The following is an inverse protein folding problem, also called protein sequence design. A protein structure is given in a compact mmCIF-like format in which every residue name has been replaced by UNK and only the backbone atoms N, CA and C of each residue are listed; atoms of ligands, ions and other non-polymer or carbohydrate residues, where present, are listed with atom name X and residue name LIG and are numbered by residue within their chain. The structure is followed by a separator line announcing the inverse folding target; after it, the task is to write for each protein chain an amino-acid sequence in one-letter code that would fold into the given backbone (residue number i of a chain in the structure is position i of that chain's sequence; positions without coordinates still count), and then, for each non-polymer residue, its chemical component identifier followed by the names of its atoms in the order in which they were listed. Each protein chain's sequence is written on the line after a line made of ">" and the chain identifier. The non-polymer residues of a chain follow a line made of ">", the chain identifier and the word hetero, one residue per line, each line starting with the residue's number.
data_IF_826382963920
#
_entry.id   IF_826382963920
#
_cell.length_a   1.000
_cell.length_b   1.000
_cell.length_c   1.000
_cell.angle_alpha   90.00
_cell.angle_beta   90.00
_cell.angle_gamma   90.00
#
_symmetry.space_group_name_H-M   'P 1'
#
loop_
_entity.id
_entity.type
_entity.pdbx_description
1 polymer ?
#
# COMPACT_ATOMS: atom_id res chain seq x y z
N UNK A 1 34.69 12.06 -10.38
CA UNK A 1 34.08 11.52 -10.27
C UNK A 1 33.50 11.24 -8.19
N UNK A 2 33.01 12.65 -7.82
CA UNK A 2 32.87 12.86 -6.12
C UNK A 2 31.76 11.97 -5.99
N UNK A 3 32.15 11.47 -5.02
CA UNK A 3 30.98 10.53 -4.39
C UNK A 3 29.05 11.61 -4.27
N UNK A 4 29.31 12.71 -4.25
CA UNK A 4 28.21 13.25 -4.16
C UNK A 4 27.66 13.53 -5.46
N UNK A 5 28.47 13.86 -6.61
CA UNK A 5 28.35 13.79 -7.95
C UNK A 5 26.86 12.12 -8.07
N UNK A 6 27.80 11.37 -7.94
CA UNK A 6 27.37 10.13 -8.32
C UNK A 6 26.27 9.69 -7.61
N UNK A 7 25.40 10.23 -6.67
CA UNK A 7 24.50 10.69 -5.46
C UNK A 7 23.92 10.94 -6.34
N UNK A 8 23.98 12.12 -6.70
CA UNK A 8 22.85 13.18 -7.24
C UNK A 8 22.88 12.00 -8.83
N UNK A 9 23.20 11.56 -9.37
CA UNK A 9 22.99 10.87 -10.32
C UNK A 9 22.11 9.99 -10.08
N UNK A 10 22.43 8.75 -9.24
CA UNK A 10 21.60 8.24 -8.67
C UNK A 10 20.20 8.70 -8.57
N UNK A 11 20.09 9.42 -7.74
CA UNK A 11 19.09 10.09 -7.21
C UNK A 11 17.95 10.57 -8.03
N UNK A 12 18.81 10.86 -9.06
CA UNK A 12 17.96 11.78 -10.37
C UNK A 12 16.78 10.38 -11.13
N UNK A 13 18.01 9.37 -11.66
CA UNK A 13 17.59 7.77 -12.23
C UNK A 13 16.22 6.80 -11.30
N UNK A 14 16.37 7.27 -9.87
CA UNK A 14 15.35 6.88 -8.74
C UNK A 14 14.10 7.42 -9.04
N UNK A 15 14.02 8.87 -9.44
CA UNK A 15 13.08 9.31 -9.58
C UNK A 15 12.12 9.03 -10.35
N UNK A 16 12.94 9.33 -11.56
CA UNK A 16 12.40 9.13 -12.80
C UNK A 16 12.06 7.93 -13.14
N UNK A 17 12.48 6.79 -12.76
CA UNK A 17 12.26 5.03 -12.58
C UNK A 17 10.61 4.80 -11.79
N UNK A 18 10.67 5.50 -10.23
CA UNK A 18 9.42 5.83 -9.60
C UNK A 18 8.28 6.51 -10.57
N UNK A 19 7.96 7.25 -10.90
CA UNK A 19 7.25 8.31 -11.72
C UNK A 19 7.03 8.14 -13.08
N UNK A 20 7.94 7.21 -13.49
CA UNK A 20 7.49 6.50 -15.10
C UNK A 20 7.06 4.76 -14.98
N UNK A 21 7.37 4.82 -13.57
CA UNK A 21 6.77 3.03 -13.39
C UNK A 21 5.54 2.57 -14.05
N UNK A 22 5.24 1.50 -14.94
CA UNK A 22 4.25 0.91 -15.25
C UNK A 22 3.29 0.54 -14.11
N UNK A 23 1.80 0.41 -14.75
CA UNK A 23 0.85 -0.35 -13.84
C UNK A 23 1.23 -1.29 -12.82
N UNK A 24 1.82 -2.49 -13.23
CA UNK A 24 2.89 -3.78 -13.01
C UNK A 24 3.43 -3.60 -11.83
N UNK A 25 4.71 -2.63 -12.53
CA UNK A 25 5.72 -2.25 -11.42
C UNK A 25 4.55 -1.45 -10.02
N UNK A 26 3.97 -0.61 -10.58
CA UNK A 26 3.59 0.00 -9.16
C UNK A 26 2.58 -0.54 -8.00
N UNK A 27 2.05 -2.02 -8.73
CA UNK A 27 1.35 -2.64 -7.95
C UNK A 27 2.09 -3.52 -6.43
N UNK A 28 3.95 -3.64 -7.15
CA UNK A 28 4.77 -3.69 -6.07
C UNK A 28 5.42 -2.65 -5.17
N UNK A 29 5.49 -1.64 -5.80
CA UNK A 29 5.88 -0.12 -5.16
C UNK A 29 4.55 0.29 -4.02
N UNK A 30 3.48 -0.31 -4.34
CA UNK A 30 2.62 -0.49 -3.60
C UNK A 30 2.21 -1.36 -2.63
N UNK A 31 3.08 -1.64 -1.36
CA UNK A 31 2.91 -3.10 -0.60
C UNK A 31 3.03 -1.84 1.05
N UNK A 32 1.90 -2.71 1.38
CA UNK A 32 1.94 -2.55 3.27
C UNK A 32 2.24 -3.40 4.21
N UNK A 33 2.73 -2.62 5.12
CA UNK A 33 3.22 -3.36 5.43
C UNK A 33 1.59 -4.56 6.39
N UNK A 34 2.32 -6.00 6.84
CA UNK A 34 0.64 -6.76 7.76
C UNK A 34 0.97 -6.24 9.00
N UNK A 35 -0.05 -6.63 9.64
CA UNK A 35 -0.25 -6.43 11.28
C UNK A 35 0.76 -6.88 12.01
N UNK A 36 1.03 -7.12 13.31
CA UNK A 36 2.03 -8.14 13.87
C UNK A 36 1.31 -9.66 14.25
N UNK A 37 0.06 -9.93 14.19
CA UNK A 37 -0.85 -10.83 13.66
C UNK A 37 -0.34 -11.72 12.89
N UNK A 38 -0.73 -10.94 11.82
CA UNK A 38 -0.72 -11.13 10.21
C UNK A 38 1.02 -12.03 10.34
N UNK A 39 1.66 -11.29 10.71
CA UNK A 39 2.81 -10.71 10.28
C UNK A 39 3.71 -12.64 10.97
N UNK A 40 3.00 -13.18 12.48
CA UNK A 40 3.17 -14.23 13.17
C UNK A 40 3.07 -15.62 12.08
N UNK A 41 1.63 -15.19 11.59
CA UNK A 41 0.53 -16.15 10.79
C UNK A 41 1.19 -16.85 9.37
N UNK A 42 1.56 -15.75 8.54
CA UNK A 42 2.22 -16.01 7.39
C UNK A 42 3.52 -15.85 7.33
N UNK A 43 4.19 -15.42 8.12
CA UNK A 43 5.73 -15.23 8.41
C UNK A 43 6.43 -13.94 7.24
N UNK A 44 5.70 -13.36 6.94
CA UNK A 44 6.03 -12.19 5.67
C UNK A 44 5.52 -11.11 6.41
N UNK A 45 6.38 -9.78 5.94
CA UNK A 45 6.59 -8.12 6.53
C UNK A 45 5.38 -7.46 5.84
N UNK A 46 5.60 -7.83 4.38
CA UNK A 46 4.69 -6.92 3.46
C UNK A 46 3.95 -7.38 2.79
N UNK A 47 2.87 -7.25 1.81
CA UNK A 47 2.50 -7.53 0.64
C UNK A 47 1.59 -6.45 -0.43
N UNK A 48 1.33 -6.56 -1.61
CA UNK A 48 1.17 -5.16 -2.26
C UNK A 48 -0.46 -5.21 -2.01
N UNK A 49 -0.76 -4.16 -1.87
CA UNK A 49 -2.42 -3.85 -1.51
C UNK A 49 -3.33 -4.38 -2.57
N UNK A 50 -4.40 -4.59 -2.28
CA UNK A 50 -5.80 -5.34 -2.99
C UNK A 50 -7.10 -4.09 -2.91
N UNK A 51 -7.88 -4.13 -3.48
CA UNK A 51 -9.36 -3.93 -2.96
C UNK A 51 -9.42 -4.98 -2.46
N UNK A 52 -10.45 -4.99 -1.22
CA UNK A 52 -11.19 -6.10 -0.86
C UNK A 52 -10.05 -6.34 0.89
N UNK A 53 -9.25 -5.79 0.96
CA UNK A 53 -7.94 -6.09 1.72
C UNK A 53 -8.61 -4.79 3.15
N UNK A 54 -8.30 -5.65 4.12
CA UNK A 54 -9.11 -4.52 5.52
C UNK A 54 -7.64 -3.90 6.13
N UNK A 55 -8.08 -2.51 6.34
CA UNK A 55 -6.52 -1.53 6.86
C UNK A 55 -7.00 -0.74 8.03
N UNK A 56 -5.93 -0.56 8.76
CA UNK A 56 -5.80 0.71 9.64
C UNK A 56 -4.85 1.53 9.60
N UNK A 57 -5.20 2.47 9.45
CA UNK A 57 -4.16 3.36 9.33
C UNK A 57 -3.74 4.01 10.60
N UNK A 58 -2.06 4.18 10.81
CA UNK A 58 -0.98 4.34 11.46
C UNK A 58 -0.34 5.44 11.48
N UNK A 59 -0.26 6.43 10.27
CA UNK A 59 0.19 7.65 10.24
C UNK A 59 -0.84 8.69 9.63
N UNK A 60 -0.56 9.93 10.01
CA UNK A 60 -1.53 11.07 9.39
C UNK A 60 -2.45 11.75 10.04
N UNK A 61 -3.08 12.82 9.62
CA UNK A 61 -4.63 12.87 10.26
C UNK A 61 -5.51 12.35 10.61
N UNK A 62 -5.83 11.19 9.81
CA UNK A 62 -6.88 9.85 10.05
C UNK A 62 -6.46 8.66 10.58
N UNK A 63 -5.53 9.04 11.71
CA UNK A 63 -4.63 7.39 12.49
C UNK A 63 -5.69 6.99 12.93
N UNK A 64 -5.60 5.82 13.63
CA UNK A 64 -6.75 5.03 14.28
C UNK A 64 -7.79 4.99 13.55
N UNK A 65 -8.23 5.16 12.40
CA UNK A 65 -9.40 4.88 11.62
C UNK A 65 -9.12 2.70 10.67
N UNK A 66 -9.76 2.82 10.60
CA UNK A 66 -10.06 1.33 10.27
C UNK A 66 -11.05 1.19 8.81
N UNK A 67 -10.62 0.45 7.98
CA UNK A 67 -12.30 0.02 6.98
C UNK A 67 -11.23 -0.57 5.91
N UNK A 68 -12.49 -0.68 5.09
CA UNK A 68 -12.13 -1.51 3.79
C UNK A 68 -11.72 -0.90 2.56
N UNK A 69 -10.86 -1.41 2.12
CA UNK A 69 -10.05 -1.02 0.81
C UNK A 69 -10.81 -0.63 -0.52
N UNK A 70 -11.55 0.16 -0.73
CA UNK A 70 -12.41 0.11 -2.05
C UNK A 70 -12.10 0.55 -3.41
N UNK A 71 -10.99 1.77 -3.32
CA UNK A 71 -10.31 1.38 -4.51
C UNK A 71 -8.44 1.57 -4.75
N UNK A 72 -7.93 0.87 -5.13
CA UNK A 72 -6.13 1.01 -5.24
C UNK A 72 -6.19 2.17 -6.54
N UNK A 73 -5.89 3.25 -6.33
CA UNK A 73 -5.35 4.21 -7.08
C UNK A 73 -3.68 4.70 -7.88
N UNK A 74 -3.36 3.55 -8.67
CA UNK A 74 -2.22 3.35 -8.93
C UNK A 74 -1.52 4.69 -9.90
N UNK A 75 -2.14 5.29 -10.41
CA UNK A 75 -1.93 6.28 -10.92
C UNK A 75 -1.46 7.95 -9.85
N UNK A 76 -2.45 7.82 -8.81
CA UNK A 76 -1.68 8.56 -7.93
C UNK A 76 -1.04 8.01 -6.50
N UNK A 77 -0.42 6.56 -6.90
CA UNK A 77 0.61 6.48 -5.58
C UNK A 77 -0.28 6.19 -4.17
N UNK A 78 -2.04 5.86 -4.31
CA UNK A 78 -2.50 5.94 -3.37
C UNK A 78 -3.81 5.01 -2.99
N UNK A 79 -4.34 4.90 -1.92
CA UNK A 79 -5.56 3.68 -1.76
C UNK A 79 -6.57 4.88 -0.90
N UNK A 80 -7.82 4.19 -1.38
CA UNK A 80 -9.21 4.65 -0.62
C UNK A 80 -9.85 3.65 -0.07
N UNK A 81 -10.41 4.65 1.57
CA UNK A 81 -10.72 3.67 2.08
C UNK A 81 -12.14 3.67 1.75
N UNK A 82 -13.01 3.12 2.64
CA UNK A 82 -14.90 3.23 2.61
C UNK A 82 -15.40 4.01 3.29
N UNK A 83 -14.96 4.10 4.23
CA UNK A 83 -15.41 4.87 5.64
C UNK A 83 -14.48 5.83 6.15
N UNK A 84 -13.35 6.06 4.94
CA UNK A 84 -12.88 7.44 4.81
C UNK A 84 -12.81 8.90 4.11
N UNK A 85 -14.27 9.80 4.07
CA UNK A 85 -14.31 10.44 2.89
C UNK A 85 -14.58 12.28 3.68
N UNK A 86 -14.52 12.79 2.97
CA UNK A 86 -14.71 14.37 3.33
C UNK A 86 -15.96 14.68 3.09
N UNK A 87 -16.70 15.28 4.13
CA UNK A 87 -17.93 15.86 3.29
C UNK A 87 -17.55 17.54 2.84
N UNK A 88 -17.98 17.78 1.75
CA UNK A 88 -18.03 18.94 1.10
C UNK A 88 -19.38 20.09 1.49
N UNK A 89 -19.08 20.92 1.72
CA UNK A 89 -20.26 21.98 2.44
C UNK A 89 -21.76 22.21 0.90
N UNK A 90 -21.44 21.41 0.31
CA UNK A 90 -22.35 21.10 -1.30
C UNK A 90 -23.17 19.86 -0.54
N UNK A 91 -22.77 18.87 0.59
CA UNK A 91 -23.34 17.59 0.64
C UNK A 91 -22.59 16.64 0.02
N UNK A 92 -22.05 16.40 -0.86
CA UNK A 92 -21.45 15.76 -1.45
C UNK A 92 -20.05 14.88 -0.84
N UNK A 93 -19.46 13.95 -0.95
CA UNK A 93 -18.52 12.89 -0.34
C UNK A 93 -17.60 12.76 -1.09
N UNK A 94 -16.37 12.92 -1.07
CA UNK A 94 -15.29 12.77 -1.46
C UNK A 94 -13.81 11.75 -0.83
N UNK A 95 -13.19 10.80 -1.23
CA UNK A 95 -13.06 9.33 -0.85
C UNK A 95 -11.39 10.23 -0.25
N UNK A 96 -10.41 10.44 0.69
CA UNK A 96 -9.64 10.71 0.84
C UNK A 96 -8.35 9.37 0.56
N UNK A 97 -7.24 10.21 0.11
CA UNK A 97 -6.44 9.35 -1.16
C UNK A 97 -5.03 8.75 0.34
N UNK A 98 -5.06 8.26 0.46
CA UNK A 98 -3.83 7.58 1.98
C UNK A 98 -2.91 6.99 1.26
N UNK A 99 -1.52 7.17 1.54
CA UNK A 99 -0.13 6.46 1.00
C UNK A 99 0.28 5.10 1.34
N UNK A 100 -0.52 3.79 0.70
CA UNK A 100 -0.05 2.63 1.25
C UNK A 100 0.95 1.89 2.69
N UNK A 101 2.47 2.83 2.25
CA UNK A 101 2.95 3.13 3.35
C UNK A 101 2.51 3.67 5.11
N UNK A 102 1.52 4.14 5.03
CA UNK A 102 0.79 4.62 6.08
C UNK A 102 -0.55 3.79 6.89
N UNK A 103 -0.39 2.60 6.32
CA UNK A 103 -1.44 1.70 6.40
C UNK A 103 -1.11 0.36 6.96
N UNK A 104 -1.40 0.17 8.04
CA UNK A 104 -1.34 -1.18 8.34
C UNK A 104 -2.40 -2.25 7.50
N UNK A 105 -1.76 -3.40 7.36
CA UNK A 105 -3.45 -4.93 6.93
C UNK A 105 -3.96 -5.26 8.26
N UNK A 106 -4.71 -5.63 8.37
CA UNK A 106 -5.38 -6.04 9.38
C UNK A 106 -5.89 -7.42 8.72
N UNK A 107 -6.81 -7.47 7.78
CA UNK A 107 -7.21 -8.90 7.16
C UNK A 107 -6.78 -8.85 5.82
N UNK A 108 -6.39 -10.29 5.41
CA UNK A 108 -6.14 -10.50 3.69
C UNK A 108 -7.35 -10.63 2.85
N UNK A 109 -7.63 -10.44 1.99
CA UNK A 109 -8.25 -10.89 0.85
C UNK A 109 -7.50 -12.38 0.53
N UNK A 110 -7.89 -13.24 0.69
CA UNK A 110 -7.32 -14.41 0.39
C UNK A 110 -8.46 -14.76 -0.64
N UNK A 111 -7.00 -15.22 -2.38
CA UNK A 111 -7.41 -15.46 -3.61
C UNK A 111 -6.20 -16.58 -3.69
N UNK A 112 -6.34 -17.23 -5.05
CA UNK A 112 -5.52 -18.50 -4.99
C UNK A 112 -3.61 -17.84 -5.26
N UNK A 113 -4.08 -16.42 -5.97
CA UNK A 113 -2.69 -16.03 -6.74
C UNK A 113 -1.90 -15.17 -5.33
N UNK A 114 -3.23 -14.99 -4.43
CA UNK A 114 -2.64 -14.32 -3.17
C UNK A 114 -1.79 -15.63 -2.15
N UNK A 115 -2.09 -16.65 -2.30
CA UNK A 115 -1.99 -17.70 -1.78
C UNK A 115 -0.61 -18.28 -2.08
N UNK A 116 -0.29 -18.28 -3.68
CA UNK A 116 0.67 -18.62 -4.47
C UNK A 116 1.93 -17.45 -4.12
N UNK A 117 1.14 -16.10 -4.48
CA UNK A 117 2.06 -15.04 -3.23
C UNK A 117 2.71 -15.19 -2.70
N UNK A 118 2.25 -15.47 -0.98
CA UNK A 118 2.91 -15.64 0.46
C UNK A 118 3.39 -16.82 0.27
N UNK A 119 3.33 -17.98 -0.43
CA UNK A 119 4.34 -18.95 -0.88
C UNK A 119 5.67 -18.77 -1.69
N UNK A 120 5.40 -18.12 -2.56
CA UNK A 120 6.78 -17.42 -3.01
C UNK A 120 7.47 -16.62 -2.38
N UNK A 121 7.08 -15.62 -1.21
CA UNK A 121 7.53 -15.10 -0.46
C UNK A 121 8.65 -15.88 0.70
N UNK A 122 8.02 -17.11 1.23
CA UNK A 122 8.93 -17.96 1.95
C UNK A 122 7.26 -17.86 3.00
N UNK A 123 6.45 -17.28 3.06
CA UNK A 123 5.41 -17.55 4.16
C UNK A 123 4.78 -18.92 4.29
N UNK A 124 4.15 -19.24 5.39
CA UNK A 124 3.37 -20.11 5.88
C UNK A 124 1.95 -19.93 5.56
N UNK A 125 1.20 -20.61 5.29
CA UNK A 125 -0.27 -21.10 5.22
C UNK A 125 -0.79 -22.15 5.48
N UNK A 126 -0.98 -21.54 6.83
CA UNK A 126 -1.93 -22.66 7.45
C UNK A 126 -3.48 -23.26 6.60
#
# INVERSE_FOLDING_TARGET
>A
MNLIELLMELQAFIIKAHFSSSSAERRVLMSAPLSKELRKQYNIKSIPIRKEDEVTVVRGSKKGSEGKISTVYRLKFSVQIEKLQIEKSSGASIPINIHPSKVVITKLYLDDKRKALIERKGGKLE
#
